data_IF_044866096155
#
_entry.id   IF_044866096155
#
_cell.length_a   1.000
_cell.length_b   1.000
_cell.length_c   1.000
_cell.angle_alpha   90.00
_cell.angle_beta   90.00
_cell.angle_gamma   90.00
#
_symmetry.space_group_name_H-M   'P 1'
#
loop_
_entity.id
_entity.type
_entity.pdbx_description
1 polymer ?
#
# COMPACT_ATOMS: atom_id res chain seq x y z
N UNK A 1 -15.98 4.94 -30.03
CA UNK A 1 -14.53 5.45 -28.88
C UNK A 1 -14.22 5.28 -27.39
N UNK A 2 -13.89 4.02 -27.14
CA UNK A 2 -13.84 3.44 -25.79
C UNK A 2 -12.36 2.74 -25.57
N UNK A 3 -11.52 3.28 -25.33
CA UNK A 3 -10.21 2.78 -24.43
C UNK A 3 -10.55 3.73 -23.38
N UNK A 4 -11.62 3.44 -22.51
CA UNK A 4 -12.07 4.40 -21.56
C UNK A 4 -12.07 3.22 -19.87
N UNK A 5 -11.43 2.51 -20.11
CA UNK A 5 -11.11 1.29 -19.02
C UNK A 5 -9.88 0.72 -18.65
N UNK A 6 -9.06 0.99 -19.52
CA UNK A 6 -7.77 -0.37 -19.55
C UNK A 6 -6.54 -0.03 -18.69
N UNK A 7 -6.36 1.33 -18.07
CA UNK A 7 -5.42 1.29 -17.03
C UNK A 7 -5.78 0.95 -15.53
N UNK A 8 -7.33 1.07 -15.50
CA UNK A 8 -8.01 0.97 -14.16
C UNK A 8 -8.34 -0.57 -14.46
N UNK A 9 -8.51 -1.00 -15.50
CA UNK A 9 -7.98 -2.76 -15.62
C UNK A 9 -6.46 -3.13 -15.72
N UNK A 10 -5.58 -2.68 -15.91
CA UNK A 10 -4.38 -2.79 -15.37
C UNK A 10 -3.96 -3.42 -14.10
N UNK A 11 -5.02 -2.43 -13.11
CA UNK A 11 -4.38 -2.64 -11.85
C UNK A 11 -5.14 -3.32 -11.21
N UNK A 12 -6.44 -3.85 -11.80
CA UNK A 12 -7.22 -4.51 -11.82
C UNK A 12 -7.01 -6.25 -11.83
N UNK A 13 -6.23 -6.33 -13.22
CA UNK A 13 -5.61 -7.03 -13.87
C UNK A 13 -4.68 -8.10 -12.53
N UNK A 14 -3.92 -6.98 -12.39
CA UNK A 14 -2.84 -7.50 -11.19
C UNK A 14 -3.45 -8.39 -10.07
N UNK A 15 -4.87 -8.19 -9.74
CA UNK A 15 -5.41 -9.12 -8.64
C UNK A 15 -6.43 -9.94 -9.25
N UNK A 16 -6.24 -10.53 -10.47
CA UNK A 16 -7.43 -11.73 -10.90
C UNK A 16 -6.73 -12.65 -11.40
N UNK A 17 -5.60 -12.89 -12.34
CA UNK A 17 -5.12 -13.88 -12.58
C UNK A 17 -3.89 -14.25 -12.43
N UNK A 18 -3.69 -15.40 -11.73
CA UNK A 18 -4.49 -16.97 -11.95
C UNK A 18 -4.12 -17.97 -10.91
N UNK A 19 -4.95 -19.21 -11.16
CA UNK A 19 -4.85 -20.17 -10.13
C UNK A 19 -3.82 -21.28 -10.13
N UNK A 20 -3.34 -21.78 -9.03
CA UNK A 20 -3.75 -23.61 -8.68
C UNK A 20 -2.60 -23.73 -7.38
N UNK A 21 -2.93 -24.63 -6.65
CA UNK A 21 -2.97 -25.34 -5.51
C UNK A 21 -1.85 -24.96 -4.42
N UNK A 22 -1.92 -25.31 -3.29
CA UNK A 22 -0.90 -24.77 -2.09
C UNK A 22 -0.13 -25.89 -1.41
N UNK A 23 1.17 -24.78 -0.66
CA UNK A 23 1.81 -25.40 0.08
C UNK A 23 2.70 -24.50 0.92
N UNK A 24 2.46 -24.38 2.45
CA UNK A 24 2.50 -23.48 3.60
C UNK A 24 3.78 -22.69 4.04
N UNK A 25 3.29 -21.62 4.60
CA UNK A 25 4.34 -20.42 5.29
C UNK A 25 5.43 -21.03 6.38
N UNK A 26 6.90 -20.29 6.19
CA UNK A 26 7.24 -20.79 7.53
C UNK A 26 6.87 -19.37 8.84
N UNK A 27 6.52 -19.71 10.10
CA UNK A 27 6.47 -18.69 10.95
C UNK A 27 7.65 -17.92 11.47
N UNK A 28 7.41 -16.85 12.40
CA UNK A 28 8.83 -16.26 12.76
C UNK A 28 7.69 -16.03 14.18
N UNK A 29 8.64 -16.54 14.85
CA UNK A 29 8.04 -16.19 16.67
C UNK A 29 8.28 -14.80 16.87
N UNK A 30 7.34 -14.08 18.01
CA UNK A 30 7.10 -12.78 18.38
C UNK A 30 7.81 -13.27 19.77
N UNK A 31 8.47 -11.90 19.97
CA UNK A 31 8.77 -11.59 21.50
C UNK A 31 7.87 -10.31 21.28
N UNK A 32 6.67 -9.95 22.13
CA UNK A 32 5.90 -8.98 22.23
C UNK A 32 6.92 -7.53 23.09
N UNK A 33 6.71 -6.08 22.09
CA UNK A 33 7.40 -5.00 22.52
C UNK A 33 6.98 -4.27 23.58
N UNK A 34 8.20 -3.35 23.75
CA UNK A 34 7.94 -3.43 24.90
C UNK A 34 6.57 -2.28 25.62
N UNK A 35 6.26 -1.67 26.33
CA UNK A 35 4.21 -0.97 26.30
C UNK A 35 4.77 0.42 26.14
N UNK A 36 6.05 0.89 26.77
CA UNK A 36 6.23 2.03 26.04
C UNK A 36 6.79 2.24 24.89
N UNK A 37 7.15 1.24 24.16
CA UNK A 37 7.62 2.01 22.76
C UNK A 37 6.17 1.50 21.68
N UNK A 38 5.92 0.49 22.43
CA UNK A 38 4.55 0.16 21.28
C UNK A 38 3.43 1.78 21.55
N UNK A 39 3.85 2.57 23.06
CA UNK A 39 2.85 3.43 22.73
C UNK A 39 3.31 4.61 21.97
N UNK A 40 4.48 4.39 22.13
CA UNK A 40 5.18 5.58 21.06
C UNK A 40 5.06 5.52 19.35
N UNK A 41 5.33 4.27 19.35
CA UNK A 41 4.69 3.84 18.07
C UNK A 41 3.15 4.51 17.53
N UNK A 42 2.05 3.96 18.58
CA UNK A 42 0.64 4.19 17.93
C UNK A 42 0.61 5.56 18.08
N UNK A 43 1.55 6.90 19.43
CA UNK A 43 1.29 8.18 18.77
C UNK A 43 2.65 8.63 17.39
N UNK A 44 3.21 7.95 17.43
CA UNK A 44 3.87 8.60 16.02
C UNK A 44 2.70 7.77 14.56
N UNK A 45 1.98 7.16 14.49
CA UNK A 45 0.99 6.64 13.51
C UNK A 45 0.00 7.33 13.77
N UNK A 46 -0.58 7.87 15.05
CA UNK A 46 -1.97 8.92 15.41
C UNK A 46 -1.52 10.21 14.61
N UNK A 47 -0.65 10.76 14.73
CA UNK A 47 -0.56 11.96 14.11
C UNK A 47 -0.70 12.23 12.66
N UNK A 48 -0.28 11.45 12.07
CA UNK A 48 -0.95 11.07 10.32
C UNK A 48 -2.25 11.03 10.26
N UNK A 49 -3.08 10.32 10.85
CA UNK A 49 -4.28 9.60 11.11
C UNK A 49 -5.63 11.53 11.04
N UNK A 50 -5.03 11.99 11.79
CA UNK A 50 -5.64 13.00 11.82
C UNK A 50 -4.64 14.45 12.27
N UNK A 51 -3.71 14.79 11.07
CA UNK A 51 -2.84 15.68 11.09
C UNK A 51 -3.32 16.80 11.61
N UNK A 52 -2.94 17.50 11.93
CA UNK A 52 -2.95 19.20 12.78
C UNK A 52 -2.46 20.11 11.77
N UNK A 53 -1.70 19.67 10.37
CA UNK A 53 -0.80 20.58 9.35
C UNK A 53 -1.23 19.77 8.22
N UNK A 54 -1.20 20.27 7.41
CA UNK A 54 -0.89 19.53 6.06
C UNK A 54 0.20 18.69 5.89
N UNK A 55 0.72 17.72 5.88
CA UNK A 55 1.62 16.84 5.43
C UNK A 55 2.10 16.13 3.85
N UNK A 56 3.07 16.44 3.52
CA UNK A 56 3.42 16.02 2.26
C UNK A 56 4.31 14.64 2.04
N UNK A 57 4.39 13.75 1.09
CA UNK A 57 4.70 12.69 1.12
C UNK A 57 5.39 12.16 -0.81
N UNK A 58 6.33 11.31 -0.44
CA UNK A 58 6.61 11.21 -2.42
C UNK A 58 5.68 9.11 -1.94
N UNK A 59 5.12 9.06 -2.91
CA UNK A 59 5.36 7.59 -3.10
C UNK A 59 5.64 6.77 -4.65
N UNK A 60 6.41 6.09 -3.86
CA UNK A 60 6.74 5.01 -4.93
C UNK A 60 6.52 3.57 -5.16
N UNK A 61 5.85 3.90 -6.40
CA UNK A 61 4.91 2.03 -6.91
C UNK A 61 5.98 1.39 -7.85
N UNK A 62 6.26 0.00 -7.22
CA UNK A 62 7.27 -1.13 -7.55
C UNK A 62 6.69 -2.46 -8.15
N UNK A 63 7.13 -3.20 -8.56
CA UNK A 63 6.61 -4.56 -8.73
C UNK A 63 8.06 -4.60 -8.73
N UNK A 64 8.11 -5.94 -8.18
CA UNK A 64 9.63 -6.64 -7.75
C UNK A 64 8.97 -8.92 -7.44
N UNK A 65 10.05 -9.08 -8.57
CA UNK A 65 9.47 -10.47 -8.96
C UNK A 65 9.10 -10.52 -10.19
N UNK A 66 9.80 -11.61 -11.19
CA UNK A 66 9.34 -11.88 -12.67
C UNK A 66 10.46 -13.04 -12.96
N UNK A 67 10.01 -13.43 -14.35
CA UNK A 67 10.67 -14.33 -14.60
C UNK A 67 10.89 -12.90 -16.23
N UNK A 68 12.54 -13.06 -16.44
CA UNK A 68 12.80 -12.20 -17.32
C UNK A 68 11.83 -12.02 -18.64
N UNK A 69 10.82 -11.41 -18.92
CA UNK A 69 10.01 -11.55 -20.04
C UNK A 69 11.00 -10.20 -20.60
N UNK A 70 11.32 -10.70 -21.76
CA UNK A 70 12.36 -10.26 -22.76
C UNK A 70 11.59 -8.35 -22.97
N UNK A 71 12.07 -7.30 -23.23
CA UNK A 71 11.90 -6.21 -24.04
C UNK A 71 10.42 -5.48 -23.72
N UNK A 72 10.51 -5.52 -22.12
CA UNK A 72 10.20 -3.73 -21.79
C UNK A 72 10.73 -3.78 -20.63
N UNK A 73 11.36 -2.77 -20.70
CA UNK A 73 12.31 -1.48 -19.87
C UNK A 73 12.92 -3.16 -18.23
N UNK A 74 14.06 -3.32 -18.77
CA UNK A 74 14.77 -3.77 -17.60
C UNK A 74 15.39 -2.89 -16.78
N UNK A 75 14.89 -2.35 -15.70
CA UNK A 75 15.15 -1.45 -14.62
C UNK A 75 14.48 -1.28 -14.11
N UNK A 76 14.92 -1.35 -12.51
CA UNK A 76 14.31 -1.21 -11.20
C UNK A 76 13.53 0.37 -10.55
N UNK A 77 13.24 0.90 -11.58
CA UNK A 77 12.85 2.26 -11.88
C UNK A 77 11.58 2.25 -11.06
N UNK A 78 11.05 2.34 -9.95
CA UNK A 78 9.99 2.60 -9.66
C UNK A 78 9.42 3.85 -9.67
N UNK A 79 7.78 4.34 -10.24
CA UNK A 79 7.60 5.24 -10.50
C UNK A 79 6.79 6.37 -8.84
N UNK A 80 7.64 7.28 -9.59
CA UNK A 80 7.60 8.07 -7.96
C UNK A 80 6.01 9.16 -8.44
N UNK A 81 5.70 9.52 -7.69
CA UNK A 81 4.79 10.39 -7.58
C UNK A 81 4.66 11.38 -6.06
N UNK A 82 3.88 12.48 -6.02
CA UNK A 82 4.16 13.33 -4.97
C UNK A 82 2.78 13.25 -4.35
N UNK A 83 2.41 13.18 -3.14
CA UNK A 83 0.98 14.12 -2.78
C UNK A 83 1.28 14.81 -1.22
N UNK A 84 0.01 15.11 -1.31
CA UNK A 84 -0.48 15.96 -0.20
C UNK A 84 -1.69 15.60 0.92
N UNK A 85 -1.43 15.72 2.05
CA UNK A 85 -2.91 15.19 2.93
C UNK A 85 -2.99 16.49 3.90
N UNK A 86 -4.53 17.23 3.93
CA UNK A 86 -4.89 17.42 5.24
C UNK A 86 -6.11 17.61 5.12
N UNK A 87 -6.07 16.78 6.76
CA UNK A 87 -6.97 16.51 7.12
C UNK A 87 -7.64 15.00 6.72
N UNK A 88 -8.61 15.02 6.05
CA UNK A 88 -9.22 13.50 5.42
C UNK A 88 -9.01 13.95 4.01
N UNK A 89 -8.55 15.17 3.45
CA UNK A 89 -8.62 15.21 1.89
C UNK A 89 -7.37 15.05 1.43
N UNK A 90 -6.61 14.45 0.21
CA UNK A 90 -5.42 14.25 0.07
C UNK A 90 -5.63 14.18 -1.47
N UNK A 91 -3.78 14.66 -2.01
CA UNK A 91 -4.20 14.14 -3.57
C UNK A 91 -2.32 13.90 -3.56
N UNK A 92 -2.74 12.99 -4.91
CA UNK A 92 -1.75 12.45 -5.85
C UNK A 92 -1.19 12.42 -7.24
N UNK A 93 -0.07 13.48 -7.33
CA UNK A 93 -0.03 14.16 -8.75
C UNK A 93 1.41 13.22 -9.05
N UNK A 94 1.39 12.37 -10.32
CA UNK A 94 2.58 12.21 -10.56
C UNK A 94 2.56 11.63 -12.39
N UNK A 95 3.32 11.27 -12.96
CA UNK A 95 3.77 11.32 -14.64
C UNK A 95 3.77 9.75 -14.79
N UNK A 96 3.04 9.37 -15.47
CA UNK A 96 3.09 7.75 -16.27
C UNK A 96 3.28 7.62 -17.63
N UNK A 97 3.69 7.06 -18.03
CA UNK A 97 3.79 6.96 -19.64
C UNK A 97 4.02 8.08 -20.66
N UNK A 98 4.73 9.58 -19.98
CA UNK A 98 4.51 10.26 -20.39
C UNK A 98 3.39 11.77 -20.53
N UNK A 99 2.26 10.83 -19.74
CA UNK A 99 0.96 11.52 -19.17
C UNK A 99 0.73 12.17 -17.80
N UNK A 100 0.61 12.76 -17.65
CA UNK A 100 0.18 13.62 -15.98
C UNK A 100 -0.78 13.06 -15.58
N UNK A 101 -1.00 12.78 -14.22
CA UNK A 101 -1.90 12.25 -13.48
C UNK A 101 -2.69 12.90 -11.81
N UNK A 102 -3.47 13.10 -11.60
CA UNK A 102 -3.80 14.18 -10.49
C UNK A 102 -5.08 13.39 -9.87
N UNK A 103 -5.23 12.40 -8.80
CA UNK A 103 -5.81 11.65 -8.27
C UNK A 103 -6.05 12.56 -7.21
N UNK A 104 -7.28 13.34 -6.82
CA UNK A 104 -7.71 13.94 -5.77
C UNK A 104 -9.01 13.13 -4.95
N UNK A 105 -8.59 13.00 -3.53
CA UNK A 105 -9.68 12.68 -2.84
C UNK A 105 -10.77 14.15 -1.92
N UNK A 106 -11.44 14.31 -1.92
CA UNK A 106 -11.81 15.71 -1.31
C UNK A 106 -13.90 15.35 -1.04
N UNK A 107 -13.64 15.30 0.25
CA UNK A 107 -14.69 14.95 1.05
C UNK A 107 -15.58 13.88 0.90
N UNK A 108 -14.65 12.60 0.70
CA UNK A 108 -14.83 11.13 0.40
C UNK A 108 -15.24 10.71 -1.05
N UNK A 109 -15.02 11.69 -2.00
CA UNK A 109 -14.96 11.65 -3.68
C UNK A 109 -13.33 11.77 -4.10
N UNK A 110 -13.19 10.56 -4.56
CA UNK A 110 -12.14 10.57 -5.64
C UNK A 110 -11.59 10.74 -6.92
N UNK A 111 -11.22 11.43 -7.67
CA UNK A 111 -11.38 11.69 -8.69
C UNK A 111 -10.12 11.44 -9.49
N UNK A 112 -9.82 11.07 -10.38
CA UNK A 112 -8.67 10.85 -12.16
C UNK A 112 -8.75 11.94 -12.81
N UNK A 113 -7.96 12.58 -12.86
CA UNK A 113 -7.49 13.82 -13.92
C UNK A 113 -6.18 13.51 -14.44
N UNK A 114 -6.86 13.15 -15.97
CA UNK A 114 -5.66 12.83 -16.87
C UNK A 114 -6.07 13.29 -18.35
N UNK A 115 -4.88 14.09 -19.08
CA UNK A 115 -5.42 14.02 -20.25
C UNK A 115 -6.51 15.25 -20.69
N UNK A 116 -6.68 16.02 -19.92
CA UNK A 116 -7.53 16.93 -19.77
C UNK A 116 -8.91 16.18 -19.25
N UNK A 117 -9.49 14.84 -19.07
CA UNK A 117 -10.70 14.42 -18.65
C UNK A 117 -10.43 14.28 -17.15
N UNK A 118 -11.63 14.32 -16.61
CA UNK A 118 -11.76 13.96 -15.02
C UNK A 118 -12.84 12.79 -14.99
N UNK A 119 -12.64 11.45 -13.93
CA UNK A 119 -12.81 10.45 -14.01
C UNK A 119 -13.45 10.43 -12.81
N UNK A 120 -14.62 9.82 -12.04
CA UNK A 120 -15.09 9.60 -11.37
C UNK A 120 -14.24 7.94 -10.62
N UNK A 121 -13.96 7.73 -9.40
CA UNK A 121 -13.16 6.73 -8.98
C UNK A 121 -14.21 6.25 -7.49
N UNK A 122 -14.29 4.90 -8.17
CA UNK A 122 -15.20 4.09 -7.13
C UNK A 122 -14.95 4.12 -5.60
N UNK A 123 -15.46 4.49 -4.86
CA UNK A 123 -15.36 4.19 -3.45
C UNK A 123 -14.27 2.97 -2.80
N UNK A 124 -14.58 2.07 -3.70
CA UNK A 124 -13.91 0.91 -3.30
C UNK A 124 -12.77 0.65 -3.68
N UNK A 125 -12.11 1.84 -4.41
CA UNK A 125 -10.51 1.64 -4.76
C UNK A 125 -9.77 2.67 -3.62
N UNK A 126 -10.88 3.85 -3.08
CA UNK A 126 -9.46 4.52 -1.77
C UNK A 126 -8.55 4.67 -1.45
N UNK A 127 -8.63 3.20 -0.61
CA UNK A 127 -8.01 2.93 0.65
C UNK A 127 -6.22 1.95 -0.24
N UNK A 128 -6.73 2.56 -1.53
CA UNK A 128 -4.89 1.69 -2.63
C UNK A 128 -4.35 2.99 -2.06
N UNK A 129 -4.14 4.37 -2.27
CA UNK A 129 -3.56 5.24 -2.51
C UNK A 129 -3.51 6.01 -1.58
N UNK A 130 -4.39 5.83 -0.60
CA UNK A 130 -3.68 6.94 0.59
C UNK A 130 -2.90 6.68 1.89
N UNK A 131 -1.79 7.12 2.31
CA UNK A 131 -0.65 6.63 3.24
C UNK A 131 -1.91 6.44 4.29
N UNK A 132 -2.75 7.43 4.39
CA UNK A 132 -3.50 7.75 5.79
C UNK A 132 -4.58 6.20 5.96
N UNK A 133 -5.35 5.77 5.00
CA UNK A 133 -5.61 4.53 5.45
C UNK A 133 -5.17 3.26 5.15
N UNK A 134 -3.78 3.33 4.47
CA UNK A 134 -3.21 2.15 5.04
C UNK A 134 -2.44 2.25 6.94
N UNK A 135 -2.13 3.81 6.84
CA UNK A 135 -1.49 4.16 8.21
C UNK A 135 -3.00 3.19 9.51
N UNK A 136 -4.21 3.94 8.62
CA UNK A 136 -4.90 3.25 9.97
C UNK A 136 -5.29 1.77 9.71
N UNK A 137 -4.51 0.94 8.85
CA UNK A 137 -4.80 -0.20 8.83
C UNK A 137 -3.39 -0.40 9.87
N UNK A 138 -2.49 0.07 10.18
CA UNK A 138 -1.01 -0.41 10.68
C UNK A 138 -1.56 -0.05 12.05
N UNK A 139 -2.22 0.77 12.30
CA UNK A 139 -2.67 1.38 13.51
C UNK A 139 -3.83 0.44 14.30
N UNK A 140 -4.63 -0.70 13.82
CA UNK A 140 -5.27 -1.57 14.15
C UNK A 140 -4.41 -2.93 14.73
N UNK A 141 -3.46 -3.03 13.89
CA UNK A 141 -2.36 -4.41 13.99
C UNK A 141 -1.46 -4.03 15.09
N UNK A 142 -0.97 -2.64 15.57
CA UNK A 142 0.56 -2.39 15.90
C UNK A 142 0.91 -3.08 17.19
N UNK A 143 -0.10 -3.18 17.82
CA UNK A 143 0.11 -4.52 19.22
C UNK A 143 0.91 -5.43 18.71
N UNK A 144 0.33 -5.70 17.54
CA UNK A 144 1.48 -7.49 17.02
C UNK A 144 2.37 -6.72 16.30
N UNK A 145 2.91 -6.10 16.29
CA UNK A 145 3.84 -5.19 15.47
C UNK A 145 5.49 -6.09 16.04
N UNK A 146 6.36 -6.58 14.72
CA UNK A 146 7.78 -7.35 15.18
C UNK A 146 8.73 -6.22 14.73
N UNK A 147 10.04 -6.46 15.29
CA UNK A 147 11.05 -5.06 15.17
C UNK A 147 11.44 -6.07 13.62
N UNK A 148 11.92 -5.06 12.65
CA UNK A 148 12.44 -6.10 11.83
C UNK A 148 13.63 -4.89 11.67
N UNK A 149 14.78 -5.56 10.48
CA UNK A 149 15.84 -4.94 10.48
C UNK A 149 15.32 -2.96 9.55
N UNK A 150 16.65 -2.21 10.29
CA UNK A 150 16.18 -0.83 9.93
C UNK A 150 15.92 -0.55 8.35
N UNK A 151 15.39 0.72 8.16
CA UNK A 151 14.78 0.98 6.69
C UNK A 151 15.25 2.18 6.26
N UNK A 152 15.82 2.06 4.85
CA UNK A 152 16.36 3.67 4.64
C UNK A 152 15.44 4.40 4.55
N UNK A 153 15.09 5.55 5.47
CA UNK A 153 14.52 6.69 5.02
C UNK A 153 15.32 8.60 5.07
N UNK A 154 14.74 8.89 3.60
CA UNK A 154 15.40 10.40 3.77
C UNK A 154 16.81 10.35 4.73
N UNK A 155 18.29 9.26 3.82
CA UNK A 155 19.35 9.54 3.79
C UNK A 155 19.97 8.29 5.18
N UNK A 156 18.95 7.97 5.94
CA UNK A 156 19.46 7.31 6.89
C UNK A 156 18.51 6.26 7.41
N UNK A 157 19.72 4.95 8.05
CA UNK A 157 18.29 4.02 8.21
C UNK A 157 18.06 4.65 9.53
N UNK A 158 16.77 3.85 9.88
CA UNK A 158 15.15 4.53 11.32
C UNK A 158 15.15 2.82 11.37
N UNK A 159 14.66 2.73 12.67
CA UNK A 159 14.45 1.70 13.41
C UNK A 159 12.73 1.32 12.89
N UNK A 160 12.58 0.17 12.45
CA UNK A 160 11.01 -0.11 11.79
C UNK A 160 10.91 -1.33 12.39
N UNK A 161 9.12 -2.10 12.05
CA UNK A 161 8.74 -2.50 12.89
C UNK A 161 7.55 -3.00 11.69
N UNK A 162 7.45 -4.89 11.78
CA UNK A 162 6.43 -5.23 10.76
C UNK A 162 5.20 -5.35 10.99
N UNK A 163 4.31 -5.11 10.14
CA UNK A 163 2.92 -5.64 10.51
C UNK A 163 2.13 -6.55 9.38
N UNK A 164 1.91 -7.41 9.75
CA UNK A 164 1.46 -8.67 9.00
C UNK A 164 -0.38 -8.03 8.92
N UNK A 165 -1.08 -8.21 7.97
CA UNK A 165 -2.55 -8.82 8.16
C UNK A 165 -2.72 -9.12 8.42
N UNK A 166 -4.12 -10.22 9.03
CA UNK A 166 -4.67 -11.39 9.10
C UNK A 166 -5.08 -11.85 7.81
N UNK A 167 -4.95 -13.03 7.57
CA UNK A 167 -6.03 -13.18 6.21
C UNK A 167 -7.37 -13.17 5.69
N UNK A 168 -7.56 -13.67 7.14
CA UNK A 168 -9.32 -13.25 6.75
C UNK A 168 -9.02 -11.63 6.81
N UNK A 169 -8.61 -10.56 7.24
CA UNK A 169 -8.99 -9.10 7.17
C UNK A 169 -8.51 -8.94 5.41
N UNK A 170 -7.15 -9.38 5.42
CA UNK A 170 -7.13 -9.23 3.99
C UNK A 170 -8.01 -9.58 2.91
N UNK A 171 -8.85 -11.05 3.35
CA UNK A 171 -10.02 -11.16 2.20
C UNK A 171 -11.06 -10.21 2.17
N UNK A 172 -11.28 -9.82 3.49
CA UNK A 172 -12.19 -8.53 3.69
C UNK A 172 -11.95 -7.35 3.00
N UNK A 173 -10.63 -6.59 2.79
CA UNK A 173 -10.40 -5.68 2.62
C UNK A 173 -10.52 -5.52 0.54
N UNK A 174 -10.28 -7.10 0.36
CA UNK A 174 -10.22 -7.68 -1.25
C UNK A 174 -11.64 -7.54 -1.63
N UNK A 175 -12.79 -8.30 -0.51
CA UNK A 175 -13.92 -8.21 -0.87
C UNK A 175 -14.55 -6.71 -1.36
N UNK A 176 -14.14 -5.46 -0.20
CA UNK A 176 -14.47 -4.28 -0.59
C UNK A 176 -14.12 -3.83 -1.52
N UNK A 177 -12.98 -3.70 -1.77
CA UNK A 177 -11.91 -3.13 -3.14
C UNK A 177 -12.78 -3.62 -4.29
N UNK A 178 -12.76 -4.57 -4.67
CA UNK A 178 -13.34 -5.47 -5.58
C UNK A 178 -14.66 -5.16 -5.93
N UNK A 179 -15.59 -4.80 -4.83
CA UNK A 179 -16.61 -4.38 -4.42
C UNK A 179 -18.13 -6.01 -4.75
N UNK A 180 -19.12 -5.94 -5.63
CA UNK A 180 -20.20 -7.00 -5.64
C UNK A 180 -19.89 -7.73 -7.16
N UNK A 181 -19.47 -7.34 -7.39
CA UNK A 181 -18.28 -8.34 -8.77
C UNK A 181 -17.53 -9.36 -8.59
N UNK A 182 -17.10 -9.31 -7.14
CA UNK A 182 -16.35 -10.66 -6.75
C UNK A 182 -16.53 -10.94 -5.68
N UNK A 183 -17.81 -11.76 -6.13
CA UNK A 183 -19.05 -12.99 -5.33
C UNK A 183 -18.74 -14.65 -5.65
N UNK A 184 -17.86 -14.65 -6.23
CA UNK A 184 -17.03 -16.17 -6.17
C UNK A 184 -16.47 -16.44 -5.02
N UNK A 185 -17.47 -17.22 -3.85
CA UNK A 185 -17.13 -18.00 -2.54
C UNK A 185 -15.71 -18.63 -2.53
N UNK A 186 -15.47 -19.11 -4.13
CA UNK A 186 -14.04 -19.63 -4.75
C UNK A 186 -13.31 -19.24 -4.47
N UNK A 187 -13.24 -17.74 -5.28
CA UNK A 187 -12.38 -16.95 -5.11
C UNK A 187 -12.14 -16.12 -4.51
N UNK A 188 -12.74 -15.71 -3.31
CA UNK A 188 -12.51 -15.63 -1.97
C UNK A 188 -11.61 -16.03 -1.02
N UNK A 189 -12.01 -17.21 -0.74
CA UNK A 189 -10.93 -18.54 -0.35
C UNK A 189 -9.87 -18.78 -0.84
N UNK A 190 -10.01 -18.40 -2.46
CA UNK A 190 -8.58 -18.82 -2.73
C UNK A 190 -7.53 -17.35 -2.45
N UNK A 191 -8.32 -16.42 -2.27
CA UNK A 191 -7.59 -14.57 -2.50
C UNK A 191 -7.03 -14.76 -0.74
N UNK A 192 -7.98 -15.35 0.39
CA UNK A 192 -7.21 -15.75 1.89
C UNK A 192 -6.28 -16.36 1.56
N UNK A 193 -5.75 -17.62 0.91
CA UNK A 193 -4.80 -18.40 1.20
C UNK A 193 -3.75 -17.99 0.59
N UNK A 194 -3.93 -17.00 -0.62
CA UNK A 194 -2.88 -16.76 -1.66
C UNK A 194 -2.30 -15.21 -1.64
N UNK A 195 -2.93 -14.55 -0.64
CA UNK A 195 -2.51 -12.89 -0.80
C UNK A 195 -2.13 -12.71 0.82
N UNK A 196 -0.91 -11.97 0.65
CA UNK A 196 -0.46 -11.74 2.06
C UNK A 196 -0.23 -9.82 1.89
N UNK A 197 -0.59 -8.88 2.73
CA UNK A 197 -0.29 -7.58 3.35
C UNK A 197 0.78 -7.45 4.49
N UNK A 198 1.57 -6.73 3.83
CA UNK A 198 2.78 -6.54 5.09
C UNK A 198 3.28 -5.17 5.37
N UNK A 199 2.97 -5.09 6.44
CA UNK A 199 3.13 -3.25 6.03
C UNK A 199 4.93 -3.17 7.04
N UNK A 200 5.65 -2.22 6.67
CA UNK A 200 6.88 -2.15 7.19
C UNK A 200 6.52 -0.56 7.23
N UNK A 201 6.59 -0.50 8.60
CA UNK A 201 6.98 1.25 9.69
C UNK A 201 8.00 1.16 9.73
N UNK A 202 8.67 2.54 9.14
CA UNK A 202 10.24 3.24 9.81
C UNK A 202 9.84 4.07 10.56
N UNK A 203 9.79 4.23 12.22
CA UNK A 203 9.97 5.62 12.53
C UNK A 203 10.96 6.20 13.25
N UNK A 204 11.28 7.49 12.70
CA UNK A 204 12.31 8.56 13.32
C UNK A 204 12.60 8.60 14.79
N UNK A 205 13.28 7.75 15.60
CA UNK A 205 13.56 7.94 17.27
C UNK A 205 13.86 9.22 17.92
N UNK A 206 14.23 10.09 17.18
CA UNK A 206 14.44 11.55 17.71
C UNK A 206 12.93 12.51 17.64
N UNK A 207 11.92 12.26 17.04
CA UNK A 207 10.99 13.50 16.93
C UNK A 207 9.66 12.40 16.51
N UNK A 208 10.09 11.05 16.80
CA UNK A 208 8.69 9.78 16.76
C UNK A 208 7.74 10.12 15.55
N UNK A 209 8.61 10.41 14.60
CA UNK A 209 7.73 10.58 13.35
C UNK A 209 7.62 9.50 12.22
N UNK A 210 6.27 9.20 11.64
CA UNK A 210 6.81 7.95 10.84
C UNK A 210 7.49 8.84 9.43
N UNK A 211 8.48 8.08 9.34
CA UNK A 211 9.59 8.53 8.30
C UNK A 211 9.28 7.15 6.88
N UNK A 212 9.05 6.43 6.78
CA UNK A 212 8.57 5.61 6.02
C UNK A 212 7.73 4.38 6.47
N UNK A 213 6.61 4.51 4.72
CA UNK A 213 5.80 2.95 4.80
C UNK A 213 5.79 2.32 3.79
N UNK A 214 6.19 1.12 4.05
CA UNK A 214 5.95 0.37 2.99
C UNK A 214 4.45 -0.98 3.10
N UNK A 215 4.13 -1.01 2.02
CA UNK A 215 3.06 -1.56 1.44
C UNK A 215 3.20 -2.87 0.97
N UNK A 216 3.43 -3.98 0.83
CA UNK A 216 4.06 -5.06 0.25
C UNK A 216 2.58 -5.96 0.39
N UNK A 217 2.09 -6.29 -1.05
CA UNK A 217 1.17 -7.09 -1.23
C UNK A 217 1.27 -7.67 -1.97
N UNK A 218 1.94 -9.31 -1.76
CA UNK A 218 2.32 -10.27 -2.31
C UNK A 218 0.93 -11.54 -2.45
N UNK A 219 0.72 -11.42 -4.44
CA UNK A 219 0.14 -12.58 -4.53
C UNK A 219 1.45 -14.06 -4.54
N UNK A 220 0.75 -14.93 -3.38
CA UNK A 220 1.53 -16.24 -3.70
C UNK A 220 1.34 -16.99 -5.05
N UNK A 221 2.67 -16.79 -6.01
CA UNK A 221 2.53 -17.94 -7.20
C UNK A 221 3.59 -18.57 -6.93
N UNK A 222 3.62 -19.79 -6.38
CA UNK A 222 5.13 -20.62 -6.19
C UNK A 222 5.52 -20.59 -7.65
N UNK A 223 5.54 -20.34 -8.81
CA UNK A 223 6.42 -20.30 -9.87
C UNK A 223 7.12 -19.02 -10.25
N UNK A 224 6.72 -18.03 -9.48
CA UNK A 224 6.97 -16.59 -9.93
C UNK A 224 6.45 -15.71 -9.02
N UNK A 225 6.73 -15.38 -7.69
CA UNK A 225 6.05 -14.78 -6.58
C UNK A 225 6.59 -13.17 -7.07
N UNK A 226 5.22 -12.73 -7.33
CA UNK A 226 5.30 -10.70 -7.97
C UNK A 226 5.04 -10.14 -6.87
N UNK A 227 5.71 -9.67 -6.03
CA UNK A 227 5.80 -8.59 -5.03
C UNK A 227 5.21 -7.33 -5.26
N UNK A 228 4.30 -6.75 -5.08
CA UNK A 228 3.62 -4.89 -5.40
C UNK A 228 4.29 -4.44 -4.01
N UNK A 229 4.68 -3.16 -4.23
CA UNK A 229 5.53 -2.39 -2.94
C UNK A 229 4.87 -1.06 -3.69
N UNK A 230 4.45 -0.58 -2.55
CA UNK A 230 4.10 0.84 -2.27
C UNK A 230 4.57 1.35 -1.63
N UNK A 231 5.82 2.57 -1.41
CA UNK A 231 6.60 2.93 -0.67
C UNK A 231 6.39 4.43 -0.66
N UNK A 232 5.34 4.73 0.67
CA UNK A 232 5.52 6.57 1.22
C UNK A 232 6.78 6.65 2.33
N UNK A 233 7.29 7.84 1.43
CA UNK A 233 8.20 8.27 2.65
C UNK A 233 7.47 9.77 3.06
N UNK A 234 7.20 9.94 4.07
CA UNK A 234 6.52 11.52 4.66
C UNK A 234 7.77 12.94 4.51
N UNK A 235 7.19 13.86 4.06
CA UNK A 235 8.39 14.58 3.30
C UNK A 235 8.21 15.55 4.68
N UNK A 236 8.55 16.77 5.18
CA UNK A 236 8.69 17.31 6.45
C UNK A 236 7.35 18.64 5.86
N UNK A 237 6.65 19.06 6.54
CA UNK A 237 5.46 19.94 6.19
C UNK A 237 5.53 20.93 7.66
#
# INVERSE_FOLDING_TARGET
MRWTVGLMLLVLFLLVAGCVRAVPDPRPVAQPADSRESAQLAAAVDRYLMPKKPYRFVLKVAVEGGAPASAMGSGSEGRYFVGTVTGRDWTITGRLNGQTYHLVSRGGILTLRMAGREILVPPSVHGLFSPRDHLSVVRRYLDRATPTRDVPATGRAVPAVRVDVPPEDVAAMLRRALGPAFQGRVALAQAKDRARVTYVLGVDPHNARVALLRVIVLFADPSNPVQHVLEYRFLEG
#
